data_IF_189883819421
#
_entry.id   IF_189883819421
#
_cell.length_a   1.000
_cell.length_b   1.000
_cell.length_c   1.000
_cell.angle_alpha   90.00
_cell.angle_beta   90.00
_cell.angle_gamma   90.00
#
_symmetry.space_group_name_H-M   'P 1'
#
loop_
_entity.id
_entity.type
_entity.pdbx_description
1 polymer ?
#
# COMPACT_ATOMS: atom_id res chain seq x y z
N UNK A 1 36.09 -23.33 -27.81
CA UNK A 1 36.64 -22.18 -27.29
C UNK A 1 35.70 -22.00 -26.28
N UNK A 2 35.65 -21.90 -25.29
CA UNK A 2 35.25 -21.45 -24.00
C UNK A 2 34.61 -19.99 -23.82
N UNK A 3 33.10 -20.01 -24.53
CA UNK A 3 32.56 -18.53 -24.39
C UNK A 3 32.71 -17.70 -22.65
N UNK A 4 33.32 -17.35 -22.24
CA UNK A 4 33.21 -17.05 -20.90
C UNK A 4 32.02 -15.68 -20.72
N UNK A 5 31.03 -15.97 -19.80
CA UNK A 5 30.09 -15.47 -19.45
C UNK A 5 30.98 -13.89 -18.87
N UNK A 6 30.19 -12.57 -19.39
CA UNK A 6 30.45 -11.48 -18.67
C UNK A 6 30.29 -12.00 -17.05
N UNK A 7 31.27 -11.59 -15.79
CA UNK A 7 31.26 -11.33 -14.65
C UNK A 7 30.15 -10.47 -14.18
N UNK A 8 29.37 -10.67 -13.48
CA UNK A 8 28.46 -9.64 -12.96
C UNK A 8 28.84 -7.94 -12.45
N UNK A 9 28.96 -7.46 -13.35
CA UNK A 9 29.20 -5.67 -13.00
C UNK A 9 28.57 -5.14 -11.83
N UNK A 10 29.67 -5.06 -10.73
CA UNK A 10 29.41 -4.82 -9.59
C UNK A 10 28.91 -3.63 -9.34
N UNK A 11 27.90 -3.49 -9.61
CA UNK A 11 27.24 -1.86 -9.66
C UNK A 11 27.18 -0.88 -8.42
N UNK A 12 27.99 0.29 -8.87
CA UNK A 12 28.44 1.62 -8.04
C UNK A 12 27.31 1.63 -6.82
N UNK A 13 27.81 2.28 -6.22
CA UNK A 13 27.40 2.26 -4.84
C UNK A 13 26.40 3.72 -5.03
N UNK A 14 24.58 3.30 -4.73
CA UNK A 14 24.19 4.56 -4.61
C UNK A 14 24.55 6.25 -4.53
N UNK A 15 23.97 6.90 -5.27
CA UNK A 15 24.72 8.73 -4.66
C UNK A 15 23.96 8.82 -3.55
N UNK A 16 25.03 10.12 -2.95
CA UNK A 16 24.73 10.12 -1.24
C UNK A 16 23.40 11.13 -1.57
N UNK A 17 23.30 11.72 -2.52
CA UNK A 17 21.88 12.32 -2.53
C UNK A 17 20.63 11.87 -2.59
N UNK A 18 20.64 10.65 -3.50
CA UNK A 18 19.76 9.87 -3.87
C UNK A 18 19.47 8.95 -2.26
N UNK A 19 20.46 8.48 -1.58
CA UNK A 19 20.14 8.10 -0.20
C UNK A 19 19.52 8.90 0.83
N UNK A 20 19.96 10.59 0.83
CA UNK A 20 19.49 11.02 1.82
C UNK A 20 17.86 11.36 1.22
N UNK A 21 17.75 11.67 -0.06
CA UNK A 21 16.18 12.14 -0.62
C UNK A 21 15.21 10.63 -0.20
N UNK A 22 15.60 9.26 -1.01
CA UNK A 22 14.82 8.35 -0.46
C UNK A 22 14.33 7.64 1.10
N UNK A 23 15.84 8.06 1.72
CA UNK A 23 15.43 8.24 2.97
C UNK A 23 14.82 8.80 3.99
N UNK A 24 14.84 10.17 3.70
CA UNK A 24 13.68 11.69 4.11
C UNK A 24 12.48 10.80 3.72
N UNK A 25 12.01 10.78 2.26
CA UNK A 25 10.56 10.56 1.51
C UNK A 25 10.25 9.30 2.32
N UNK A 26 10.83 8.36 3.10
CA UNK A 26 10.28 6.99 3.17
C UNK A 26 10.28 7.42 5.00
N UNK A 27 10.76 8.10 5.62
CA UNK A 27 10.63 8.54 6.55
C UNK A 27 9.33 9.74 7.01
N UNK A 28 9.36 10.35 6.18
CA UNK A 28 8.07 11.28 6.17
C UNK A 28 6.82 10.82 5.77
N UNK A 29 6.47 9.58 4.67
CA UNK A 29 5.57 8.58 4.65
C UNK A 29 5.37 7.38 5.70
N UNK A 30 6.27 7.40 6.72
CA UNK A 30 6.46 6.40 7.47
C UNK A 30 5.44 7.04 8.84
N UNK A 31 5.79 8.62 8.73
CA UNK A 31 5.37 9.23 9.99
C UNK A 31 3.76 9.88 9.63
N UNK A 32 3.51 10.03 8.54
CA UNK A 32 2.11 10.37 7.60
C UNK A 32 0.98 9.44 7.75
N UNK A 33 1.53 7.99 7.67
CA UNK A 33 0.94 7.00 7.96
C UNK A 33 0.63 6.03 9.41
N UNK A 34 1.88 6.51 10.06
CA UNK A 34 1.40 6.25 11.31
C UNK A 34 0.80 7.46 12.56
N UNK A 35 0.76 8.67 11.75
CA UNK A 35 -0.34 9.45 12.35
C UNK A 35 -1.57 9.21 11.92
N UNK A 36 -1.76 8.53 10.73
CA UNK A 36 -2.91 8.34 10.35
C UNK A 36 -3.70 7.23 11.18
N UNK A 37 -2.71 5.89 11.54
CA UNK A 37 -3.09 5.11 12.40
C UNK A 37 -3.35 5.56 13.59
N UNK A 38 -3.02 6.69 14.34
CA UNK A 38 -2.91 6.77 15.93
C UNK A 38 -4.21 7.63 15.88
N UNK A 39 -5.08 8.34 14.77
CA UNK A 39 -5.93 9.23 14.97
C UNK A 39 -7.14 8.24 14.59
N UNK A 40 -6.87 7.65 13.65
CA UNK A 40 -8.01 6.07 13.55
C UNK A 40 -8.27 5.57 14.81
N UNK A 41 -7.46 5.62 15.47
CA UNK A 41 -7.52 4.79 16.67
C UNK A 41 -8.35 5.33 17.82
N UNK A 42 -7.77 6.59 17.98
CA UNK A 42 -8.29 7.59 18.76
C UNK A 42 -9.39 8.01 18.47
N UNK A 43 -9.96 8.11 17.33
CA UNK A 43 -11.46 8.37 16.94
C UNK A 43 -12.61 7.03 16.81
N UNK A 44 -11.77 6.36 16.64
CA UNK A 44 -12.51 4.86 16.43
C UNK A 44 -13.01 4.81 18.69
N UNK A 45 -12.37 5.36 19.37
CA UNK A 45 -12.74 5.04 20.98
C UNK A 45 -14.11 5.99 21.13
N UNK A 46 -13.87 7.00 20.90
CA UNK A 46 -14.67 8.46 21.51
C UNK A 46 -15.53 8.94 19.92
N UNK A 47 -15.50 8.70 18.74
CA UNK A 47 -16.13 9.23 18.11
C UNK A 47 -17.10 8.39 17.20
N UNK A 48 -18.23 9.16 16.94
CA UNK A 48 -19.14 8.33 15.69
C UNK A 48 -18.25 8.24 14.67
N UNK A 49 -18.92 6.57 13.84
CA UNK A 49 -18.18 6.45 12.11
C UNK A 49 -17.73 7.68 11.20
N UNK A 50 -19.27 8.64 11.34
CA UNK A 50 -18.97 10.16 10.26
C UNK A 50 -17.79 10.93 10.50
N UNK A 51 -18.06 10.74 11.90
CA UNK A 51 -16.86 11.81 12.59
C UNK A 51 -15.49 11.44 12.71
N UNK A 52 -15.31 10.10 12.84
CA UNK A 52 -13.97 9.99 12.45
C UNK A 52 -13.59 9.38 10.61
N UNK A 53 -14.45 9.63 10.14
CA UNK A 53 -14.72 9.68 8.87
C UNK A 53 -14.00 10.93 8.21
N UNK A 54 -14.48 12.19 8.48
CA UNK A 54 -14.74 13.49 8.42
C UNK A 54 -12.87 13.85 8.49
N UNK A 55 -12.67 13.61 10.14
CA UNK A 55 -11.39 14.13 10.46
C UNK A 55 -10.17 12.98 9.81
N UNK A 56 -10.52 11.86 9.30
CA UNK A 56 -9.14 11.00 8.59
C UNK A 56 -9.41 10.57 6.85
N UNK A 57 -10.32 10.99 6.22
CA UNK A 57 -10.51 10.47 4.89
C UNK A 57 -9.13 11.88 4.45
N UNK A 58 -9.58 12.95 4.22
CA UNK A 58 -9.07 13.83 3.09
C UNK A 58 -7.26 13.81 3.21
N UNK A 59 -6.92 13.41 4.94
CA UNK A 59 -5.62 12.92 5.19
C UNK A 59 -5.10 11.93 4.19
N UNK A 60 -5.55 10.73 4.44
CA UNK A 60 -5.16 9.25 3.93
C UNK A 60 -5.58 9.51 2.33
N UNK A 61 -6.42 10.34 1.82
CA UNK A 61 -6.69 10.50 0.71
C UNK A 61 -5.52 11.65 -0.24
N UNK A 62 -4.87 12.52 0.37
CA UNK A 62 -4.17 12.92 0.13
C UNK A 62 -2.58 12.34 0.04
N UNK A 63 -2.33 11.63 1.42
CA UNK A 63 -1.39 10.33 1.77
C UNK A 63 -0.80 9.64 0.56
N UNK A 64 -2.09 8.84 -0.08
CA UNK A 64 -2.55 7.86 -0.81
C UNK A 64 -2.09 8.50 -1.96
N UNK A 65 -2.74 10.00 -2.36
CA UNK A 65 -2.98 10.89 -4.14
C UNK A 65 -0.79 10.69 -3.81
N UNK A 66 -0.32 11.00 -3.04
CA UNK A 66 1.25 11.24 -2.63
C UNK A 66 2.08 10.12 -3.03
N UNK A 67 1.66 9.27 -3.01
CA UNK A 67 2.74 7.90 -3.03
C UNK A 67 2.23 7.24 -4.87
N UNK A 68 1.70 8.26 -5.50
CA UNK A 68 2.12 8.32 -6.88
C UNK A 68 3.55 8.73 -7.07
N UNK A 69 4.14 9.18 -6.28
CA UNK A 69 5.33 9.69 -6.37
C UNK A 69 6.49 8.49 -6.48
N UNK A 70 6.12 7.55 -6.08
CA UNK A 70 6.96 6.04 -6.48
C UNK A 70 6.74 5.20 -7.62
N UNK A 71 5.40 5.75 -8.01
CA UNK A 71 5.43 4.99 -9.40
C UNK A 71 6.19 6.18 -10.14
N UNK A 72 6.78 7.70 -10.21
CA UNK A 72 7.84 8.34 -11.13
C UNK A 72 8.88 7.65 -10.18
N UNK A 73 9.62 7.63 -9.00
CA UNK A 73 10.84 6.59 -8.76
C UNK A 73 11.22 5.54 -9.30
N UNK A 74 10.05 4.81 -9.94
CA UNK A 74 10.39 3.54 -10.12
C UNK A 74 10.32 4.14 -12.01
N UNK A 75 9.52 4.29 -12.48
CA UNK A 75 9.84 4.79 -13.91
C UNK A 75 10.96 5.49 -13.84
N UNK A 76 11.51 6.56 -13.12
CA UNK A 76 12.92 7.07 -13.52
C UNK A 76 14.09 6.26 -13.19
N UNK A 77 13.69 5.44 -12.48
CA UNK A 77 14.95 4.32 -11.84
C UNK A 77 15.05 4.54 -10.94
N UNK A 78 15.30 5.44 -10.04
CA UNK A 78 15.69 5.89 -8.66
C UNK A 78 15.29 4.49 -7.61
N UNK A 79 14.01 4.03 -7.67
CA UNK A 79 14.10 2.31 -6.79
C UNK A 79 13.97 1.28 -8.01
N UNK A 80 15.14 -0.14 -7.42
CA UNK A 80 14.82 -1.26 -8.13
C UNK A 80 12.84 -1.56 -7.96
N UNK A 81 12.51 -1.45 -8.73
CA UNK A 81 10.98 -2.05 -9.05
C UNK A 81 10.27 -1.52 -10.22
N UNK A 82 9.73 -3.32 -10.27
CA UNK A 82 9.35 -3.25 -12.35
C UNK A 82 7.88 -2.25 -11.83
N UNK A 83 7.87 -0.73 -13.19
CA UNK A 83 7.30 0.24 -12.95
C UNK A 83 5.72 -0.49 -13.03
N UNK A 84 5.47 -1.27 -13.79
CA UNK A 84 4.11 -1.85 -13.89
C UNK A 84 3.30 -2.12 -12.50
N UNK A 85 4.31 -2.94 -11.91
CA UNK A 85 3.45 -3.85 -10.46
C UNK A 85 3.71 -2.65 -9.66
N UNK A 86 4.77 -1.68 -9.48
CA UNK A 86 4.27 -0.43 -8.61
C UNK A 86 3.08 0.68 -8.80
N UNK A 87 2.97 0.65 -10.50
CA UNK A 87 1.70 1.71 -10.97
C UNK A 87 0.16 0.45 -10.73
N UNK A 88 -0.03 -0.72 -10.63
CA UNK A 88 -1.33 -1.03 -10.60
C UNK A 88 -1.02 -0.90 -8.74
N UNK A 89 -0.24 -1.21 -8.04
CA UNK A 89 -0.39 -1.31 -6.83
C UNK A 89 -0.84 0.31 -6.11
N UNK A 90 -0.34 1.32 -6.98
CA UNK A 90 -0.97 2.27 -6.08
C UNK A 90 -1.66 2.91 -6.71
N UNK A 91 -2.07 2.89 -8.01
CA UNK A 91 -3.28 3.47 -8.81
C UNK A 91 -4.74 2.83 -8.17
N UNK A 92 -4.34 1.68 -7.94
CA UNK A 92 -5.71 1.13 -7.53
C UNK A 92 -6.13 1.37 -6.20
N UNK A 93 -5.30 1.80 -5.19
CA UNK A 93 -5.81 2.62 -4.29
C UNK A 93 -5.67 4.27 -4.08
N UNK A 94 -5.22 4.73 -4.96
CA UNK A 94 -5.80 6.19 -5.64
C UNK A 94 -7.30 6.46 -6.27
N UNK A 95 -7.87 4.91 -6.98
CA UNK A 95 -8.87 5.02 -7.48
C UNK A 95 -9.61 5.21 -6.44
N UNK A 96 -9.39 3.96 -5.24
CA UNK A 96 -10.39 3.76 -3.72
C UNK A 96 -10.69 4.97 -3.38
N UNK A 97 -9.38 5.75 -2.91
CA UNK A 97 -9.59 6.96 -2.39
C UNK A 97 -10.44 8.00 -3.22
N UNK A 98 -10.07 8.35 -4.30
CA UNK A 98 -11.28 9.05 -4.94
C UNK A 98 -12.15 8.91 -5.25
N UNK A 99 -12.36 7.52 -6.58
CA UNK A 99 -13.75 7.26 -6.75
C UNK A 99 -14.74 6.24 -6.07
N UNK A 100 -14.19 5.89 -4.91
CA UNK A 100 -15.10 5.33 -3.92
C UNK A 100 -15.46 6.19 -2.80
N UNK A 101 -14.24 6.68 -1.66
CA UNK A 101 -14.80 7.33 -0.29
C UNK A 101 -15.07 8.89 -0.72
N UNK A 102 -14.02 9.96 -1.66
CA UNK A 102 -14.29 11.31 -1.79
C UNK A 102 -15.87 10.78 -2.90
N UNK A 103 -16.23 10.31 -3.77
CA UNK A 103 -17.31 10.03 -4.77
C UNK A 103 -18.79 9.73 -3.73
N UNK A 104 -18.46 8.76 -2.77
CA UNK A 104 -19.53 7.85 -2.05
C UNK A 104 -19.04 8.45 -0.78
N UNK A 105 -18.91 9.38 0.26
CA UNK A 105 -18.53 9.27 1.15
C UNK A 105 -19.71 9.21 2.55
N UNK A 106 -21.00 9.29 2.00
CA UNK A 106 -21.86 8.46 3.04
C UNK A 106 -22.05 7.33 3.33
N UNK A 107 -21.67 6.90 1.92
CA UNK A 107 -21.77 5.20 1.76
C UNK A 107 -20.55 4.72 2.90
N UNK A 108 -19.58 5.16 2.48
CA UNK A 108 -18.03 4.81 2.84
C UNK A 108 -17.86 5.13 4.44
N UNK A 109 -18.24 6.36 4.96
CA UNK A 109 -18.66 6.67 6.62
C UNK A 109 -19.73 5.87 7.32
N UNK A 110 -20.23 5.48 6.30
CA UNK A 110 -21.15 4.35 7.38
C UNK A 110 -20.88 3.31 7.95
N UNK A 111 -19.92 2.57 7.11
CA UNK A 111 -18.97 1.29 7.34
C UNK A 111 -18.45 1.49 8.27
N UNK A 112 -18.39 -0.04 9.13
CA UNK A 112 -17.12 -0.56 10.05
C UNK A 112 -16.37 -0.60 8.48
N UNK A 113 -16.00 -1.17 7.57
CA UNK A 113 -14.93 -1.43 6.86
C UNK A 113 -13.99 -0.19 6.27
N UNK A 114 -14.15 0.90 6.35
CA UNK A 114 -13.90 1.73 6.37
C UNK A 114 -12.58 2.15 7.31
N UNK A 115 -13.08 1.85 8.36
CA UNK A 115 -11.83 1.80 9.36
C UNK A 115 -10.60 0.72 9.95
N UNK A 116 -11.95 -0.47 9.36
CA UNK A 116 -10.42 -1.84 9.05
C UNK A 116 -9.76 -1.50 8.07
N UNK A 117 -10.01 -1.17 6.67
CA UNK A 117 -9.17 -0.65 5.52
C UNK A 117 -8.19 0.16 6.66
N UNK A 118 -8.37 1.56 6.97
CA UNK A 118 -7.43 2.41 7.13
C UNK A 118 -6.32 2.44 8.37
N UNK A 119 -7.04 1.39 9.28
CA UNK A 119 -5.90 0.70 10.11
C UNK A 119 -5.15 -0.13 9.14
N UNK A 120 -5.50 -1.36 8.45
CA UNK A 120 -4.79 -2.09 7.58
C UNK A 120 -3.91 -1.31 7.07
N UNK A 121 -4.23 -0.87 5.91
CA UNK A 121 -3.37 0.50 4.89
C UNK A 121 -2.08 1.31 6.51
N UNK A 122 -2.84 2.01 7.14
CA UNK A 122 -1.82 2.49 7.90
C UNK A 122 -0.24 1.88 8.13
N UNK A 123 -1.04 0.97 9.13
CA UNK A 123 -0.76 -0.22 9.09
C UNK A 123 0.69 -0.89 8.79
N UNK A 124 0.36 -1.20 7.40
CA UNK A 124 0.92 -1.82 6.31
C UNK A 124 2.17 -0.72 5.90
N UNK A 125 1.87 0.35 5.55
CA UNK A 125 2.16 1.57 4.93
C UNK A 125 3.46 2.16 5.89
N UNK A 126 3.05 2.26 6.88
CA UNK A 126 3.75 2.96 8.34
C UNK A 126 5.01 2.18 8.06
N UNK A 127 5.05 0.96 8.16
CA UNK A 127 6.14 -0.25 8.62
C UNK A 127 6.66 -0.12 7.43
N UNK A 128 6.02 -0.43 6.31
CA UNK A 128 6.98 -0.68 4.70
C UNK A 128 7.95 0.60 4.94
N UNK A 129 7.26 1.75 4.84
CA UNK A 129 8.07 3.00 5.38
C UNK A 129 9.06 2.83 5.89
N UNK A 130 9.22 3.20 6.96
CA UNK A 130 10.07 2.70 7.95
C UNK A 130 11.14 1.46 7.66
N UNK A 131 10.71 0.13 7.12
CA UNK A 131 11.55 -0.34 6.72
C UNK A 131 12.35 -0.07 5.69
N UNK A 132 11.73 0.45 4.82
CA UNK A 132 12.37 0.80 3.42
C UNK A 132 13.69 1.74 3.92
N UNK A 133 13.57 3.29 4.81
CA UNK A 133 14.08 3.73 5.20
C UNK A 133 15.23 3.31 5.65
N UNK A 134 15.37 2.22 7.00
CA UNK A 134 16.07 1.32 7.32
C UNK A 134 17.15 0.59 6.45
N UNK A 135 16.10 -0.02 5.14
CA UNK A 135 17.07 -0.94 4.47
C UNK A 135 18.11 -0.11 3.60
N UNK A 136 17.55 1.21 3.20
CA UNK A 136 18.67 2.22 2.37
C UNK A 136 19.79 2.37 3.12
N UNK A 137 19.97 2.03 4.33
CA UNK A 137 21.06 2.36 4.91
C UNK A 137 22.05 0.88 5.28
N UNK A 138 21.20 -0.32 4.85
CA UNK A 138 21.45 -1.64 5.44
C UNK A 138 21.33 -2.32 6.77
N UNK A 139 20.29 -1.14 8.21
CA UNK A 139 20.42 -1.29 9.10
C UNK A 139 19.39 -1.70 9.70
N UNK A 140 18.20 -2.69 8.67
CA UNK A 140 17.03 -2.70 8.91
C UNK A 140 17.39 -3.92 9.93
N UNK A 141 16.75 -3.98 11.30
CA UNK A 141 16.86 -5.20 11.90
C UNK A 141 15.81 -6.38 11.67
N UNK A 142 16.84 -7.82 12.08
CA UNK A 142 15.75 -8.49 11.48
C UNK A 142 14.19 -8.99 12.24
N UNK A 143 14.10 -8.68 13.21
CA UNK A 143 12.49 -8.47 13.77
C UNK A 143 11.36 -7.51 12.78
N UNK A 144 11.97 -6.22 12.25
CA UNK A 144 11.20 -5.34 11.64
C UNK A 144 11.05 -6.09 10.23
N UNK A 145 11.84 -6.66 9.65
CA UNK A 145 12.09 -7.22 8.25
C UNK A 145 11.20 -8.70 8.20
N UNK A 146 11.22 -9.36 9.54
CA UNK A 146 9.94 -10.67 9.73
C UNK A 146 8.73 -9.81 9.81
N UNK A 147 8.60 -8.74 10.26
CA UNK A 147 7.07 -8.13 10.65
C UNK A 147 7.05 -7.64 9.40
N UNK A 148 7.86 -6.64 8.44
CA UNK A 148 7.13 -6.67 6.88
C UNK A 148 6.92 -7.42 6.30
N UNK A 149 7.30 -9.16 6.43
CA UNK A 149 6.88 -9.87 5.76
C UNK A 149 5.84 -10.94 6.12
N UNK A 150 5.68 -10.50 7.33
CA UNK A 150 4.92 -11.37 7.84
C UNK A 150 3.10 -10.64 8.21
N UNK A 151 2.97 -9.40 8.22
CA UNK A 151 1.97 -9.05 8.35
C UNK A 151 0.76 -8.99 7.80
N UNK A 152 1.30 -9.26 6.37
CA UNK A 152 0.39 -9.49 5.44
C UNK A 152 -0.53 -10.38 5.42
N UNK A 153 -0.03 -11.08 6.34
CA UNK A 153 -1.00 -12.78 6.51
C UNK A 153 -2.18 -12.20 7.00
N UNK A 154 -2.85 -11.73 7.97
CA UNK A 154 -3.98 -10.87 8.63
C UNK A 154 -4.59 -9.56 7.74
N UNK A 155 -3.79 -8.51 7.82
CA UNK A 155 -3.37 -7.13 6.90
C UNK A 155 -4.13 -7.40 5.88
N UNK A 156 -3.85 -8.30 4.36
CA UNK A 156 -3.94 -8.22 3.43
C UNK A 156 -5.56 -8.91 3.18
N UNK A 157 -6.00 -10.44 3.49
CA UNK A 157 -7.27 -10.14 3.72
C UNK A 157 -8.40 -9.34 4.02
N UNK A 158 -8.00 -8.23 5.00
CA UNK A 158 -8.85 -7.14 5.92
C UNK A 158 -8.58 -6.10 4.57
N UNK A 159 -7.78 -5.90 4.23
CA UNK A 159 -7.71 -4.67 3.37
C UNK A 159 -8.45 -4.88 2.38
N UNK A 160 -8.20 -6.08 1.46
CA UNK A 160 -8.37 -6.66 0.12
C UNK A 160 -10.15 -7.09 0.49
N UNK A 161 -10.54 -7.40 1.40
CA UNK A 161 -12.40 -7.33 1.84
C UNK A 161 -12.91 -6.13 2.09
N UNK A 162 -12.00 -5.31 2.82
CA UNK A 162 -12.84 -3.87 3.17
C UNK A 162 -12.64 -2.93 2.10
N UNK A 163 -12.27 -3.04 1.10
CA UNK A 163 -12.20 -2.40 -0.08
C UNK A 163 -12.71 -3.13 -1.30
N UNK A 164 -13.08 -4.28 -1.11
CA UNK A 164 -14.18 -4.84 -2.12
C UNK A 164 -15.85 -4.19 -1.54
N UNK A 165 -15.91 -4.67 -0.37
CA UNK A 165 -17.38 -4.48 0.36
C UNK A 165 -17.09 -2.85 0.32
N UNK A 166 -16.00 -1.81 0.09
CA UNK A 166 -16.88 -0.38 0.09
C UNK A 166 -17.06 -0.14 -1.38
N UNK A 167 -15.79 -0.56 -2.49
CA UNK A 167 -16.54 -0.60 -3.68
C UNK A 167 -17.96 -0.83 -4.12
N UNK A 168 -18.20 -2.49 -3.41
CA UNK A 168 -19.72 -2.63 -3.74
C UNK A 168 -20.65 -1.88 -3.16
N UNK A 169 -20.75 -1.34 -1.97
CA UNK A 169 -21.46 0.30 -1.53
C UNK A 169 -21.56 1.06 -2.10
N UNK A 170 -20.62 1.74 -2.74
CA UNK A 170 -20.78 2.83 -4.07
C UNK A 170 -21.97 2.43 -5.14
N UNK A 171 -22.09 0.93 -5.36
CA UNK A 171 -22.15 0.72 -6.80
C UNK A 171 -24.17 1.64 -6.53
N UNK A 172 -24.62 1.23 -5.63
CA UNK A 172 -26.32 1.81 -5.65
C UNK A 172 -26.28 3.44 -5.67
N UNK A 173 -25.32 4.13 -4.77
CA UNK A 173 -24.98 5.50 -4.55
C UNK A 173 -24.96 5.80 -6.12
N UNK A 174 -23.85 4.99 -6.88
CA UNK A 174 -23.21 5.48 -8.95
C UNK A 174 -24.55 5.17 -9.58
N UNK A 175 -25.02 4.09 -9.41
CA UNK A 175 -26.07 3.88 -10.28
C UNK A 175 -27.08 5.58 -10.03
N UNK A 176 -27.47 6.03 -9.01
CA UNK A 176 -28.17 6.95 -9.31
C UNK A 176 -27.67 8.41 -10.14
N UNK A 177 -26.62 7.72 -10.44
CA UNK A 177 -25.53 9.10 -11.32
C UNK A 177 -25.45 8.79 -12.15
N UNK A 178 -25.82 7.59 -12.80
CA UNK A 178 -25.05 7.07 -14.14
C UNK A 178 -25.15 5.46 -14.12
N UNK A 179 -26.30 5.03 -15.10
CA UNK A 179 -26.33 3.85 -14.71
C UNK A 179 -25.55 2.78 -15.99
N UNK A 180 -24.05 3.85 -16.32
CA UNK A 180 -23.22 3.06 -16.95
C UNK A 180 -22.03 2.86 -15.42
N UNK A 181 -22.10 3.19 -14.59
CA UNK A 181 -21.31 2.96 -13.45
C UNK A 181 -21.39 2.38 -12.74
N UNK A 182 -22.91 1.32 -12.36
CA UNK A 182 -22.66 0.01 -11.89
C UNK A 182 -21.63 -1.16 -12.86
N UNK A 183 -22.37 -1.89 -13.89
CA UNK A 183 -21.64 -2.22 -14.94
C UNK A 183 -19.74 -2.22 -14.81
N UNK A 184 -19.68 -1.10 -14.65
CA UNK A 184 -17.87 -0.92 -14.82
C UNK A 184 -17.67 -1.24 -13.38
N UNK A 185 -18.61 -0.70 -11.59
CA UNK A 185 -18.08 -1.64 -10.80
C UNK A 185 -18.19 -2.93 -10.36
N UNK A 186 -19.11 -3.59 -11.02
CA UNK A 186 -18.98 -4.79 -10.77
C UNK A 186 -18.13 -5.61 -11.36
N UNK A 187 -17.36 -5.06 -12.86
CA UNK A 187 -16.42 -5.49 -13.63
C UNK A 187 -14.96 -5.28 -12.50
N UNK A 188 -15.06 -4.01 -12.15
CA UNK A 188 -13.99 -4.08 -11.07
C UNK A 188 -14.08 -4.75 -9.81
N UNK A 189 -15.34 -5.14 -9.75
CA UNK A 189 -15.39 -6.52 -8.64
C UNK A 189 -14.96 -7.46 -8.58
N UNK A 190 -15.16 -8.03 -9.61
CA UNK A 190 -15.10 -9.37 -10.33
C UNK A 190 -13.55 -9.58 -10.52
N UNK A 191 -12.53 -8.45 -10.95
CA UNK A 191 -10.86 -8.29 -10.99
C UNK A 191 -10.63 -8.62 -10.09
N UNK A 192 -10.86 -7.92 -8.89
CA UNK A 192 -10.79 -8.46 -6.94
C UNK A 192 -10.69 -9.96 -7.05
N UNK A 193 -11.13 -11.14 -7.48
CA UNK A 193 -11.11 -12.14 -7.07
C UNK A 193 -9.37 -12.58 -7.72
N UNK A 194 -9.24 -12.66 -8.59
CA UNK A 194 -8.07 -13.62 -9.49
C UNK A 194 -6.84 -12.65 -8.87
N UNK A 195 -7.30 -11.23 -9.07
CA UNK A 195 -6.22 -10.39 -8.85
C UNK A 195 -5.61 -10.41 -7.14
N UNK A 196 -6.21 -10.59 -5.91
CA UNK A 196 -6.28 -11.19 -4.88
C UNK A 196 -5.33 -11.92 -4.69
N UNK A 197 -5.80 -13.36 -5.29
CA UNK A 197 -5.08 -14.53 -5.13
C UNK A 197 -3.77 -14.33 -5.71
N UNK A 198 -3.49 -13.73 -7.18
CA UNK A 198 -2.15 -13.41 -7.09
C UNK A 198 -1.32 -12.73 -6.51
N UNK A 199 -1.65 -11.55 -6.20
CA UNK A 199 -0.93 -11.00 -5.07
C UNK A 199 -0.68 -11.39 -3.63
N UNK A 200 -1.21 -12.10 -3.27
CA UNK A 200 -1.45 -13.33 -1.82
C UNK A 200 -0.41 -13.94 -2.26
N UNK A 201 -0.23 -14.48 -3.29
CA UNK A 201 0.68 -15.91 -3.40
C UNK A 201 1.92 -15.46 -3.73
N UNK A 202 2.09 -14.05 -4.19
CA UNK A 202 3.51 -13.49 -5.00
C UNK A 202 4.07 -13.16 -3.48
N UNK A 203 3.64 -12.29 -2.42
CA UNK A 203 3.91 -12.17 -1.07
C UNK A 203 4.22 -13.08 -0.54
N UNK A 204 4.25 -14.74 -0.48
CA UNK A 204 3.98 -15.17 0.66
C UNK A 204 4.99 -16.26 -0.43
N UNK A 205 5.45 -16.22 -1.51
CA UNK A 205 7.23 -16.41 -2.10
C UNK A 205 7.99 -15.24 -1.61
N UNK A 206 7.78 -14.17 -1.91
CA UNK A 206 8.55 -13.11 -1.63
C UNK A 206 8.73 -13.27 0.28
N UNK A 207 8.09 -13.58 0.69
CA UNK A 207 8.24 -13.70 2.02
C UNK A 207 9.39 -14.83 2.24
N UNK A 208 9.23 -16.37 1.64
CA UNK A 208 10.20 -17.41 1.88
C UNK A 208 11.54 -17.06 0.88
N UNK A 209 11.35 -16.62 0.66
CA UNK A 209 12.72 -15.89 -0.39
C UNK A 209 13.76 -15.39 0.89
N UNK A 210 12.63 -14.08 0.60
CA UNK A 210 13.78 -13.21 2.11
C UNK A 210 14.44 -13.76 2.98
N UNK A 211 13.38 -14.55 3.62
CA UNK A 211 13.73 -14.77 5.46
C UNK A 211 14.64 -16.07 5.17
N UNK A 212 14.75 -17.02 3.91
CA UNK A 212 15.53 -17.79 3.64
C UNK A 212 16.42 -17.37 3.57
N UNK A 213 16.80 -16.13 2.62
CA UNK A 213 17.86 -15.89 2.75
C UNK A 213 18.97 -15.32 4.22
N UNK A 214 17.80 -14.51 5.06
CA UNK A 214 18.44 -13.94 6.09
C UNK A 214 19.10 -14.65 6.76
N UNK A 215 18.52 -16.32 6.89
CA UNK A 215 18.80 -17.22 7.77
C UNK A 215 20.56 -17.98 7.62
N UNK A 216 20.76 -17.43 5.93
CA UNK A 216 22.18 -17.83 5.53
C UNK A 216 22.93 -17.25 5.67
N UNK A 217 22.92 -15.38 5.78
CA UNK A 217 23.47 -14.55 5.82
C UNK A 217 24.22 -14.16 7.61
N UNK A 218 23.47 -14.41 8.78
CA UNK A 218 23.42 -14.87 10.41
C UNK A 218 24.13 -16.41 10.34
#
# INVERSE_FOLDING_TARGET
>A
MATQRPLHAKQAPPSQTRLIYLTSYNLVFASLWASTFIRAASHALTSSRIELFRATEPHARWIQTASLLEVLHAAFGLIKSPVSTTALQVITRVIQVWMVWFCFPTSTASSSAYLALLLAWSTADAIRYFYLALNMHGRAPGWLVWLRYTMFYPLYPVGIGAEWWLLYRAIEPAGRINGLIPPFFYFCLALYIPGSYTMYTYMMKQRSKTLKSAKKSA
#
